data_IF_730320570834
#
_entry.id   IF_730320570834
#
_cell.length_a   1.000
_cell.length_b   1.000
_cell.length_c   1.000
_cell.angle_alpha   90.00
_cell.angle_beta   90.00
_cell.angle_gamma   90.00
#
_symmetry.space_group_name_H-M   'P 1'
#
loop_
_entity.id
_entity.type
_entity.pdbx_description
1 polymer ?
#
# COMPACT_ATOMS: atom_id res chain seq x y z
N UNK A 1 -1.05 -17.84 50.38
CA UNK A 1 -2.61 -17.74 50.79
C UNK A 1 -2.92 -15.56 51.05
N UNK A 2 -2.71 -15.60 49.85
CA UNK A 2 -2.50 -13.79 49.64
C UNK A 2 -3.47 -13.51 48.32
N UNK A 3 -4.62 -12.96 49.11
CA UNK A 3 -5.37 -11.80 48.47
C UNK A 3 -5.65 -11.68 46.67
N UNK A 4 -6.45 -12.72 46.07
CA UNK A 4 -7.10 -11.74 44.83
C UNK A 4 -7.81 -10.75 44.74
N UNK A 5 -7.02 -9.94 43.85
CA UNK A 5 -7.74 -8.56 43.89
C UNK A 5 -9.27 -8.39 42.55
N UNK A 6 -10.11 -8.08 43.58
CA UNK A 6 -11.79 -8.54 42.88
C UNK A 6 -11.55 -6.72 42.34
N UNK A 7 -11.55 -6.93 41.17
CA UNK A 7 -11.94 -5.02 39.78
C UNK A 7 -13.23 -5.31 40.07
N UNK A 8 -14.25 -5.03 41.05
CA UNK A 8 -15.85 -3.80 40.76
C UNK A 8 -15.49 -3.40 39.59
N UNK A 9 -15.93 -3.60 38.09
CA UNK A 9 -16.39 -2.84 37.49
C UNK A 9 -18.04 -2.13 37.94
N UNK A 10 -18.30 -0.79 38.41
CA UNK A 10 -19.34 -0.38 38.76
C UNK A 10 -20.07 0.27 37.62
N UNK A 11 -20.86 -0.29 36.60
CA UNK A 11 -21.38 -0.47 35.22
C UNK A 11 -22.33 0.95 36.09
N UNK A 12 -22.29 1.89 35.49
CA UNK A 12 -23.23 2.76 35.88
C UNK A 12 -24.61 2.95 34.36
N UNK A 13 -25.70 2.44 34.63
CA UNK A 13 -26.93 2.35 33.97
C UNK A 13 -27.29 3.16 33.98
N UNK A 14 -27.22 4.95 33.22
CA UNK A 14 -28.35 5.69 32.76
C UNK A 14 -29.28 5.07 32.15
N UNK A 15 -30.30 4.70 33.00
CA UNK A 15 -31.86 4.80 32.43
C UNK A 15 -32.23 5.90 32.00
N UNK A 16 -32.61 6.17 30.64
CA UNK A 16 -33.39 6.97 30.16
C UNK A 16 -34.86 6.37 29.49
N UNK A 17 -36.00 6.06 30.77
CA UNK A 17 -36.81 5.11 30.14
C UNK A 17 -38.01 6.07 29.07
N UNK A 18 -38.69 5.65 28.64
CA UNK A 18 -39.70 5.99 27.62
C UNK A 18 -40.99 6.65 27.92
N UNK A 19 -41.53 8.03 27.32
CA UNK A 19 -42.36 8.48 27.13
C UNK A 19 -42.99 9.42 26.46
N UNK A 20 -43.89 10.01 25.17
CA UNK A 20 -45.13 8.52 25.48
C UNK A 20 -45.42 9.67 23.85
N UNK A 21 -46.25 9.10 23.04
CA UNK A 21 -47.81 9.17 22.25
C UNK A 21 -47.98 11.01 22.63
N UNK A 22 -48.17 11.50 21.04
CA UNK A 22 -49.60 12.19 20.79
C UNK A 22 -49.70 12.42 19.55
N UNK A 23 -51.15 11.86 19.78
CA UNK A 23 -52.04 11.28 18.03
C UNK A 23 -53.04 13.27 17.80
N UNK A 24 -53.07 13.24 17.20
CA UNK A 24 -54.43 13.79 16.56
C UNK A 24 -54.78 15.05 15.53
N UNK A 25 -55.28 14.51 14.46
CA UNK A 25 -55.85 15.26 13.50
C UNK A 25 -55.93 17.07 13.20
N UNK A 26 -55.81 17.09 11.87
CA UNK A 26 -56.99 16.73 10.57
C UNK A 26 -56.55 17.99 9.44
N UNK A 27 -57.03 17.32 8.61
CA UNK A 27 -57.33 18.23 7.31
C UNK A 27 -56.19 18.50 6.11
N UNK A 28 -56.42 17.84 4.90
CA UNK A 28 -56.15 18.23 3.64
C UNK A 28 -56.45 16.91 2.37
N UNK A 29 -57.32 17.62 1.51
CA UNK A 29 -57.66 16.87 0.46
C UNK A 29 -56.66 16.35 -0.66
N UNK A 30 -56.38 15.06 -1.69
CA UNK A 30 -55.93 14.61 -2.60
C UNK A 30 -56.30 13.18 -3.18
N UNK A 31 -56.81 13.39 -4.02
CA UNK A 31 -57.26 11.66 -4.16
C UNK A 31 -56.24 10.43 -4.96
N UNK A 32 -56.74 9.10 -4.62
CA UNK A 32 -55.94 8.65 -5.61
C UNK A 32 -56.35 7.29 -4.91
N UNK A 33 -56.86 6.50 -5.83
CA UNK A 33 -58.19 5.16 -5.49
C UNK A 33 -56.91 4.00 -5.46
N UNK A 34 -57.58 3.07 -4.62
CA UNK A 34 -57.03 1.91 -4.57
C UNK A 34 -57.32 1.05 -3.20
N UNK A 35 -58.54 0.77 -2.83
CA UNK A 35 -58.78 -0.27 -1.80
C UNK A 35 -58.12 -1.30 -1.61
N UNK A 36 -56.87 -1.95 -0.98
CA UNK A 36 -56.57 -3.42 -0.69
C UNK A 36 -57.54 -4.22 0.18
N UNK A 37 -58.46 -5.00 -0.07
CA UNK A 37 -59.38 -5.36 0.47
C UNK A 37 -58.37 -6.41 1.21
N UNK A 38 -58.26 -6.16 2.87
CA UNK A 38 -57.30 -8.07 3.65
C UNK A 38 -58.56 -8.36 4.00
N UNK A 39 -58.32 -9.88 3.30
CA UNK A 39 -59.26 -10.73 3.72
C UNK A 39 -58.82 -11.62 4.65
N UNK A 40 -59.09 -12.14 5.70
CA UNK A 40 -58.65 -12.79 6.54
C UNK A 40 -57.86 -14.31 6.20
N UNK A 41 -56.18 -14.60 6.35
CA UNK A 41 -56.10 -16.05 6.33
C UNK A 41 -57.50 -17.68 6.60
N UNK A 42 -57.82 -18.34 5.29
CA UNK A 42 -58.36 -19.27 6.02
C UNK A 42 -57.82 -19.98 6.42
N UNK A 43 -57.68 -20.85 7.88
CA UNK A 43 -56.95 -21.77 8.06
C UNK A 43 -57.75 -23.18 7.82
N UNK A 44 -56.62 -23.78 6.54
CA UNK A 44 -56.75 -25.12 6.53
C UNK A 44 -56.21 -25.47 4.85
N UNK A 45 -55.07 -25.06 4.78
CA UNK A 45 -54.24 -25.82 3.91
C UNK A 45 -52.50 -25.71 3.78
N UNK A 46 -51.56 -27.20 3.76
CA UNK A 46 -50.59 -27.15 3.71
C UNK A 46 -49.82 -27.08 2.21
N UNK A 47 -48.89 -25.94 2.54
CA UNK A 47 -48.64 -25.65 1.29
C UNK A 47 -48.42 -23.81 0.86
N UNK A 48 -47.95 -22.95 1.57
CA UNK A 48 -48.64 -21.83 1.38
C UNK A 48 -47.09 -20.71 0.85
N UNK A 49 -47.98 -21.12 -0.34
CA UNK A 49 -46.91 -20.29 -1.79
C UNK A 49 -48.09 -18.77 -2.09
N UNK A 50 -47.24 -17.74 -1.56
CA UNK A 50 -47.72 -16.13 -1.69
C UNK A 50 -47.56 -16.14 -3.11
N UNK A 51 -48.45 -15.88 -3.92
CA UNK A 51 -48.31 -15.16 -5.35
C UNK A 51 -49.14 -13.80 -5.10
N UNK A 52 -48.19 -12.86 -5.01
CA UNK A 52 -48.11 -11.60 -5.80
C UNK A 52 -48.46 -11.58 -7.09
N UNK A 53 -49.43 -11.35 -7.87
CA UNK A 53 -49.59 -10.72 -9.08
C UNK A 53 -49.01 -9.80 -9.57
N UNK A 54 -47.95 -9.30 -10.16
CA UNK A 54 -47.46 -7.73 -10.68
C UNK A 54 -47.07 -8.37 -12.28
N UNK A 55 -47.51 -7.33 -13.19
CA UNK A 55 -47.60 -7.65 -14.56
C UNK A 55 -45.89 -7.80 -14.90
N UNK A 56 -45.61 -8.72 -15.58
CA UNK A 56 -44.68 -8.67 -17.30
C UNK A 56 -42.76 -8.76 -16.52
N UNK A 57 -42.78 -8.79 -15.63
CA UNK A 57 -41.47 -8.56 -15.24
C UNK A 57 -41.27 -9.98 -14.18
N UNK A 58 -40.02 -10.35 -15.31
CA UNK A 58 -39.71 -11.85 -14.71
C UNK A 58 -38.84 -11.84 -13.76
N UNK A 59 -39.05 -13.02 -12.81
CA UNK A 59 -38.38 -12.62 -11.12
C UNK A 59 -37.11 -13.21 -11.23
N UNK A 60 -36.60 -12.15 -11.46
CA UNK A 60 -34.57 -12.20 -11.33
C UNK A 60 -34.66 -13.39 -10.00
N UNK A 61 -34.44 -14.43 -10.81
CA UNK A 61 -33.54 -15.55 -9.20
C UNK A 61 -32.25 -15.45 -9.02
N UNK A 62 -31.69 -14.79 -8.02
CA UNK A 62 -30.45 -14.86 -7.56
C UNK A 62 -29.87 -15.47 -6.82
N UNK A 63 -28.64 -16.35 -6.94
CA UNK A 63 -27.90 -17.33 -5.65
C UNK A 63 -27.06 -16.56 -5.75
N UNK A 64 -26.66 -16.51 -4.39
CA UNK A 64 -26.13 -15.54 -3.15
C UNK A 64 -24.11 -16.57 -3.39
N UNK A 65 -23.16 -15.66 -3.35
CA UNK A 65 -22.35 -16.26 -3.70
C UNK A 65 -21.81 -17.28 -2.35
N UNK A 66 -20.70 -18.05 -2.80
CA UNK A 66 -20.31 -19.18 -1.98
C UNK A 66 -18.68 -19.29 -2.32
N UNK A 67 -18.21 -19.07 -0.77
CA UNK A 67 -16.90 -19.01 -0.66
C UNK A 67 -16.49 -20.32 -0.49
N UNK A 68 -15.02 -20.53 -1.00
CA UNK A 68 -13.84 -22.26 -0.88
C UNK A 68 -13.08 -21.62 -0.27
N UNK A 69 -12.61 -22.27 1.20
CA UNK A 69 -11.33 -22.09 1.70
C UNK A 69 -10.11 -22.67 1.04
N UNK A 70 -9.09 -22.12 1.41
CA UNK A 70 -7.79 -22.48 0.15
C UNK A 70 -6.73 -22.69 1.61
N UNK A 71 -6.18 -21.91 2.69
CA UNK A 71 -5.62 -21.54 3.11
C UNK A 71 -5.65 -21.30 4.64
N UNK A 72 -5.39 -21.49 6.07
CA UNK A 72 -4.80 -22.42 6.17
C UNK A 72 -5.65 -23.97 5.69
N UNK A 73 -5.05 -25.14 5.20
CA UNK A 73 -6.26 -25.90 4.96
C UNK A 73 -6.04 -27.06 6.17
N UNK A 74 -7.44 -27.60 6.04
CA UNK A 74 -7.95 -28.78 7.38
C UNK A 74 -6.62 -29.31 8.14
N UNK A 75 -7.03 -29.43 9.08
CA UNK A 75 -5.52 -30.41 10.18
C UNK A 75 -4.13 -30.13 9.96
N UNK A 76 -3.77 -28.62 9.13
CA UNK A 76 -2.56 -28.52 8.62
C UNK A 76 -1.63 -27.67 9.89
N UNK A 77 -0.50 -27.83 10.16
CA UNK A 77 0.34 -27.32 11.15
C UNK A 77 0.76 -25.96 10.32
N UNK A 78 0.62 -24.42 11.26
CA UNK A 78 1.59 -23.38 10.48
C UNK A 78 2.42 -22.71 11.23
N UNK A 79 3.31 -22.80 10.97
CA UNK A 79 4.19 -22.29 12.28
C UNK A 79 5.07 -20.61 12.04
N UNK A 80 4.19 -20.16 13.04
CA UNK A 80 4.78 -18.24 13.44
C UNK A 80 3.28 -17.94 13.74
N UNK A 81 3.45 -16.52 14.72
CA UNK A 81 2.23 -15.58 14.54
C UNK A 81 0.99 -14.77 13.64
N UNK A 82 2.34 -14.90 12.33
CA UNK A 82 1.82 -14.16 11.24
C UNK A 82 1.18 -15.25 9.82
N UNK A 83 -0.32 -15.46 10.24
CA UNK A 83 -1.36 -16.54 9.75
C UNK A 83 -1.35 -15.62 8.25
N UNK A 84 -1.26 -16.03 6.90
CA UNK A 84 -2.16 -15.89 6.38
C UNK A 84 -3.19 -16.73 5.72
N UNK A 85 -4.58 -15.64 5.83
CA UNK A 85 -5.35 -16.55 5.02
C UNK A 85 -6.05 -16.18 3.57
N UNK A 86 -6.28 -17.34 2.99
CA UNK A 86 -6.83 -17.42 1.50
C UNK A 86 -7.83 -17.92 0.99
N UNK A 87 -8.53 -17.49 0.10
CA UNK A 87 -10.06 -18.38 -0.42
C UNK A 87 -10.31 -17.86 -1.56
N UNK A 88 -11.17 -18.76 -2.41
CA UNK A 88 -12.18 -18.20 -3.72
C UNK A 88 -13.49 -18.18 -3.08
N UNK A 89 -14.28 -17.70 -4.40
CA UNK A 89 -15.36 -17.51 -4.44
C UNK A 89 -16.12 -17.81 -5.56
N UNK A 90 -17.34 -18.31 -5.47
CA UNK A 90 -18.07 -18.91 -6.85
C UNK A 90 -19.53 -18.16 -6.44
N UNK A 91 -20.17 -17.37 -7.81
CA UNK A 91 -21.43 -17.11 -8.06
C UNK A 91 -21.97 -17.39 -8.95
N UNK A 92 -23.04 -18.06 -9.07
CA UNK A 92 -23.73 -18.86 -10.46
C UNK A 92 -24.03 -17.57 -11.55
N UNK A 93 -24.25 -16.53 -10.96
CA UNK A 93 -24.94 -15.66 -11.89
C UNK A 93 -23.51 -14.27 -12.03
N UNK A 94 -22.25 -14.84 -11.73
CA UNK A 94 -21.00 -14.40 -11.69
C UNK A 94 -21.20 -13.14 -11.69
N UNK A 95 -21.92 -12.24 -10.16
CA UNK A 95 -22.22 -10.92 -10.02
C UNK A 95 -21.11 -10.40 -9.29
N UNK A 96 -20.53 -8.77 -9.25
CA UNK A 96 -19.95 -8.31 -8.51
C UNK A 96 -19.90 -8.32 -7.13
N UNK A 97 -18.83 -9.11 -6.25
CA UNK A 97 -18.52 -9.13 -5.05
C UNK A 97 -18.24 -7.97 -3.94
N UNK A 98 -19.08 -7.66 -3.16
CA UNK A 98 -18.60 -6.50 -2.56
C UNK A 98 -17.97 -6.17 -1.13
N UNK A 99 -17.81 -7.74 -1.04
CA UNK A 99 -16.88 -7.89 0.26
C UNK A 99 -16.86 -9.16 0.82
N UNK A 100 -16.17 -9.70 2.16
CA UNK A 100 -15.70 -10.52 2.61
C UNK A 100 -16.21 -10.70 3.90
N UNK A 101 -16.21 -11.73 4.86
CA UNK A 101 -16.24 -11.60 6.25
C UNK A 101 -15.83 -12.98 6.83
N UNK A 102 -14.46 -12.60 7.28
CA UNK A 102 -13.57 -13.74 7.90
C UNK A 102 -13.95 -13.93 9.50
N UNK A 103 -14.33 -14.82 10.00
CA UNK A 103 -14.23 -15.41 11.75
C UNK A 103 -13.43 -16.46 11.89
N UNK A 104 -12.35 -16.11 12.92
CA UNK A 104 -11.47 -16.55 13.53
C UNK A 104 -12.04 -17.11 14.70
N UNK A 105 -11.99 -18.32 15.53
CA UNK A 105 -12.41 -18.98 16.84
C UNK A 105 -11.01 -20.06 16.77
N UNK A 106 -10.86 -19.80 18.51
CA UNK A 106 -10.14 -20.91 19.13
C UNK A 106 -11.34 -22.60 19.33
N UNK A 107 -12.61 -22.04 19.13
CA UNK A 107 -14.03 -23.07 19.56
C UNK A 107 -14.28 -23.14 18.08
N UNK A 108 -14.98 -24.49 17.92
CA UNK A 108 -15.66 -24.96 16.57
C UNK A 108 -16.85 -24.30 16.30
N UNK A 109 -17.50 -24.28 17.72
CA UNK A 109 -18.73 -23.47 17.87
C UNK A 109 -19.20 -21.46 17.45
N UNK A 110 -17.84 -21.15 17.08
CA UNK A 110 -17.36 -19.52 16.95
C UNK A 110 -18.73 -18.99 17.78
N UNK A 111 -18.68 -18.67 18.85
CA UNK A 111 -19.06 -18.51 20.39
C UNK A 111 -18.70 -16.93 20.31
N UNK A 112 -17.93 -16.66 20.04
CA UNK A 112 -16.98 -15.26 20.13
C UNK A 112 -16.10 -15.04 19.38
N UNK A 113 -16.11 -15.32 17.96
CA UNK A 113 -15.25 -15.11 16.81
C UNK A 113 -14.32 -13.47 16.93
N UNK A 114 -12.93 -13.92 16.64
CA UNK A 114 -12.77 -12.46 16.42
C UNK A 114 -13.16 -11.98 14.40
N UNK A 115 -13.73 -11.08 14.33
CA UNK A 115 -14.56 -10.84 12.53
C UNK A 115 -14.10 -9.84 12.41
N UNK A 116 -13.79 -10.28 10.92
CA UNK A 116 -13.46 -9.06 10.29
C UNK A 116 -14.30 -8.36 8.99
N UNK A 117 -14.64 -7.83 8.70
CA UNK A 117 -15.66 -7.28 7.52
C UNK A 117 -15.01 -6.19 6.61
N UNK A 118 -15.86 -6.27 5.62
CA UNK A 118 -15.33 -5.38 4.49
C UNK A 118 -14.12 -5.56 3.73
N UNK A 119 -13.69 -6.92 3.79
CA UNK A 119 -12.52 -7.42 2.91
C UNK A 119 -12.51 -7.22 1.59
N UNK A 120 -11.62 -6.99 0.55
CA UNK A 120 -11.92 -6.97 -1.07
C UNK A 120 -10.83 -7.66 -1.64
N UNK A 121 -9.63 -8.42 -1.40
CA UNK A 121 -9.23 -9.20 -1.33
C UNK A 121 -9.35 -9.84 -1.40
N UNK A 122 -8.84 -11.78 -2.20
CA UNK A 122 -9.03 -12.73 -1.40
C UNK A 122 -7.68 -13.93 -0.65
N UNK A 123 -6.66 -12.74 -0.11
CA UNK A 123 -5.63 -12.76 0.99
C UNK A 123 -5.96 -11.97 2.25
N UNK A 124 -5.60 -12.42 3.02
CA UNK A 124 -5.22 -11.92 4.08
C UNK A 124 -4.38 -12.25 5.34
N UNK A 125 -3.32 -11.28 6.16
CA UNK A 125 -2.83 -11.80 7.02
C UNK A 125 -3.50 -11.48 8.39
N UNK A 126 -2.61 -11.96 9.09
CA UNK A 126 -3.54 -11.64 10.52
C UNK A 126 -2.53 -12.35 11.53
N UNK A 127 -2.30 -11.55 12.82
CA UNK A 127 -1.32 -11.48 13.91
C UNK A 127 -2.13 -12.71 14.48
N UNK A 128 -1.85 -13.88 15.08
CA UNK A 128 -2.49 -14.77 15.97
C UNK A 128 -1.03 -14.97 17.10
N UNK A 129 -1.51 -14.49 18.69
CA UNK A 129 -0.63 -14.31 19.49
C UNK A 129 -0.90 -15.48 20.47
N UNK A 130 -2.17 -16.30 20.75
CA UNK A 130 -1.88 -17.70 21.47
C UNK A 130 -1.49 -18.88 20.35
N UNK A 131 -0.84 -19.63 20.97
CA UNK A 131 -0.15 -20.51 20.06
C UNK A 131 -0.68 -22.02 20.79
N UNK A 132 0.23 -23.09 20.16
CA UNK A 132 -0.10 -23.99 20.62
C UNK A 132 -1.58 -24.95 20.78
N UNK A 133 -2.04 -24.72 19.91
CA UNK A 133 -3.53 -24.82 19.86
C UNK A 133 -4.38 -25.08 18.51
N UNK A 134 -5.40 -25.32 18.02
CA UNK A 134 -6.19 -25.44 17.37
C UNK A 134 -7.00 -23.97 17.21
N UNK A 135 -6.85 -23.60 15.43
CA UNK A 135 -7.94 -22.48 15.61
C UNK A 135 -8.94 -22.84 14.21
N UNK A 136 -10.15 -22.34 14.22
CA UNK A 136 -11.12 -22.86 13.33
C UNK A 136 -11.37 -21.55 12.42
N UNK A 137 -11.50 -21.26 12.17
CA UNK A 137 -11.52 -20.09 10.23
C UNK A 137 -12.99 -20.69 9.64
N UNK A 138 -13.55 -19.66 9.13
CA UNK A 138 -14.81 -19.77 8.16
C UNK A 138 -15.18 -17.96 7.49
N UNK A 139 -16.06 -18.44 6.40
CA UNK A 139 -15.70 -17.11 5.80
C UNK A 139 -17.05 -17.21 5.13
N UNK A 140 -17.78 -15.56 4.77
CA UNK A 140 -18.62 -15.36 3.60
C UNK A 140 -18.58 -14.41 2.79
N UNK A 141 -19.18 -14.05 1.60
CA UNK A 141 -18.92 -12.90 1.08
C UNK A 141 -19.89 -12.25 0.68
N UNK A 142 -19.94 -11.11 0.01
CA UNK A 142 -21.18 -10.10 -0.40
C UNK A 142 -21.78 -10.08 -1.57
N UNK A 143 -22.83 -9.82 -2.30
CA UNK A 143 -23.05 -9.25 -3.49
C UNK A 143 -23.43 -8.20 -3.49
N UNK A 144 -24.51 -7.55 -4.61
CA UNK A 144 -25.40 -6.39 -4.17
C UNK A 144 -27.07 -6.54 -4.01
N UNK A 145 -27.37 -8.05 -3.99
CA UNK A 145 -28.06 -9.14 -3.11
C UNK A 145 -28.31 -8.93 -1.46
N UNK A 146 -27.25 -9.34 -1.29
CA UNK A 146 -26.69 -9.59 0.11
C UNK A 146 -25.68 -10.42 0.72
N UNK A 147 -25.33 -10.96 2.02
CA UNK A 147 -24.53 -11.88 2.24
C UNK A 147 -24.69 -13.21 2.09
N UNK A 148 -24.11 -13.65 1.52
CA UNK A 148 -24.39 -15.84 1.36
C UNK A 148 -24.01 -15.79 2.56
N UNK A 149 -24.16 -17.22 2.51
CA UNK A 149 -23.59 -18.42 3.84
C UNK A 149 -22.00 -18.32 4.62
N UNK A 150 -22.47 -19.04 5.54
CA UNK A 150 -20.98 -19.38 5.71
C UNK A 150 -20.18 -20.64 4.87
N UNK A 151 -19.25 -20.79 4.86
CA UNK A 151 -18.44 -21.57 4.23
C UNK A 151 -18.86 -23.00 5.68
N UNK A 152 -18.11 -23.75 5.15
CA UNK A 152 -17.80 -24.62 6.23
C UNK A 152 -16.44 -24.68 7.00
N UNK A 153 -16.40 -24.57 8.40
CA UNK A 153 -15.25 -24.36 8.90
C UNK A 153 -13.91 -25.47 8.62
N UNK A 154 -12.39 -24.97 8.25
CA UNK A 154 -10.95 -25.40 8.36
C UNK A 154 -10.93 -25.25 9.46
N UNK A 155 -10.03 -26.01 10.28
CA UNK A 155 -9.27 -25.92 11.35
C UNK A 155 -7.56 -26.23 11.00
N UNK A 156 -7.05 -25.66 11.77
CA UNK A 156 -5.31 -26.11 11.65
C UNK A 156 -4.65 -25.30 13.01
N UNK A 157 -3.59 -26.32 13.31
CA UNK A 157 -2.72 -25.93 14.48
C UNK A 157 -1.22 -24.59 14.40
N UNK A 158 -1.81 -23.88 14.97
CA UNK A 158 -0.83 -23.22 15.24
C UNK A 158 0.35 -23.35 15.84
N UNK A 159 1.54 -23.53 15.62
CA UNK A 159 3.13 -23.48 16.05
C UNK A 159 3.45 -22.62 16.22
N UNK A 160 3.67 -21.59 17.56
CA UNK A 160 4.21 -20.44 18.04
C UNK A 160 5.91 -21.03 18.21
N UNK A 161 6.72 -22.17 18.25
CA UNK A 161 7.84 -22.11 18.01
C UNK A 161 8.86 -21.27 17.51
N UNK A 162 8.44 -20.68 16.14
CA UNK A 162 9.08 -19.62 15.55
C UNK A 162 8.29 -18.20 15.58
N UNK A 163 8.57 -17.72 16.23
CA UNK A 163 8.02 -16.02 16.53
C UNK A 163 8.59 -15.15 15.55
N UNK A 164 7.68 -14.91 14.48
CA UNK A 164 8.33 -14.01 13.24
C UNK A 164 7.48 -12.69 12.87
N UNK A 165 8.24 -12.24 12.31
CA UNK A 165 7.97 -10.80 11.72
C UNK A 165 6.58 -11.17 10.47
N UNK A 166 6.33 -9.84 9.79
CA UNK A 166 5.65 -10.24 8.31
C UNK A 166 6.27 -10.69 7.48
N UNK A 167 8.11 -10.53 7.28
CA UNK A 167 8.87 -11.04 6.27
C UNK A 167 9.15 -12.34 6.78
N UNK A 168 9.16 -12.56 8.19
CA UNK A 168 9.13 -14.28 8.24
C UNK A 168 10.85 -13.87 9.04
N UNK A 169 11.25 -12.89 9.88
CA UNK A 169 12.20 -13.05 10.63
C UNK A 169 12.16 -13.09 11.84
N UNK A 170 12.72 -13.98 12.32
CA UNK A 170 12.75 -14.16 13.92
C UNK A 170 12.10 -13.08 14.83
N UNK A 171 11.90 -13.45 15.82
CA UNK A 171 11.76 -12.21 16.79
C UNK A 171 12.79 -11.78 17.32
N UNK A 172 13.31 -10.57 17.92
CA UNK A 172 14.53 -9.90 18.34
C UNK A 172 15.67 -10.34 17.05
N UNK A 173 15.32 -10.62 16.03
CA UNK A 173 16.41 -10.81 14.95
C UNK A 173 16.31 -9.82 14.40
N UNK A 174 17.38 -9.48 12.95
CA UNK A 174 17.36 -8.49 11.97
C UNK A 174 16.76 -9.27 10.56
N UNK A 175 16.10 -8.07 9.51
CA UNK A 175 15.30 -8.39 8.33
C UNK A 175 16.71 -8.37 7.26
N UNK A 176 17.29 -9.84 7.24
CA UNK A 176 17.94 -9.09 6.27
C UNK A 176 17.82 -9.19 4.71
N UNK A 177 16.46 -8.91 4.63
CA UNK A 177 15.83 -7.69 3.13
C UNK A 177 15.86 -6.25 3.40
N UNK A 178 14.88 -6.06 4.36
CA UNK A 178 14.24 -4.68 5.17
C UNK A 178 15.52 -4.05 5.58
N UNK A 179 16.36 -4.94 6.42
CA UNK A 179 17.60 -4.12 7.31
C UNK A 179 16.58 -3.74 8.32
N UNK A 180 15.34 -4.12 8.85
CA UNK A 180 14.52 -3.80 10.06
C UNK A 180 14.89 -4.87 10.78
N UNK A 181 14.44 -4.32 12.37
CA UNK A 181 14.47 -5.26 13.50
C UNK A 181 13.01 -5.63 13.99
N UNK A 182 13.16 -7.30 14.19
CA UNK A 182 11.38 -7.84 14.17
C UNK A 182 11.47 -7.51 15.75
N UNK A 183 10.72 -6.29 15.98
CA UNK A 183 10.38 -6.61 17.44
C UNK A 183 9.10 -6.60 17.79
N UNK A 184 8.99 -8.08 18.74
CA UNK A 184 7.64 -8.82 19.05
C UNK A 184 6.54 -9.33 17.92
N UNK A 185 7.02 -8.86 16.45
CA UNK A 185 5.73 -8.92 15.56
C UNK A 185 5.98 -7.65 14.66
N UNK A 186 6.53 -7.18 14.93
CA UNK A 186 6.94 -5.74 14.16
C UNK A 186 8.30 -5.88 13.89
N UNK A 187 7.65 -5.06 12.40
CA UNK A 187 9.16 -4.82 11.72
C UNK A 187 9.47 -3.01 12.22
N UNK A 188 10.53 -2.95 12.66
CA UNK A 188 11.23 -1.40 13.50
C UNK A 188 12.12 -1.37 12.63
N UNK A 189 12.49 0.34 12.45
CA UNK A 189 13.33 0.98 12.09
C UNK A 189 14.42 0.87 13.35
N UNK A 190 15.57 -0.13 13.37
CA UNK A 190 16.60 0.01 14.05
C UNK A 190 18.19 -0.29 13.24
N UNK A 191 18.40 0.49 12.51
CA UNK A 191 19.69 0.62 11.32
C UNK A 191 21.20 0.18 12.63
N UNK A 192 20.85 0.77 13.75
CA UNK A 192 21.87 0.70 14.47
C UNK A 192 22.35 -0.64 15.39
N UNK A 193 21.42 -1.34 15.28
CA UNK A 193 21.15 -2.94 15.35
C UNK A 193 21.45 -3.95 13.82
N UNK A 194 20.54 -3.33 13.16
CA UNK A 194 20.48 -4.16 11.74
C UNK A 194 21.57 -3.78 10.48
N UNK A 195 22.06 -2.87 11.04
CA UNK A 195 22.82 -1.87 9.45
C UNK A 195 21.79 -1.55 8.48
N UNK A 196 22.81 -1.29 7.24
CA UNK A 196 21.92 -0.58 6.38
C UNK A 196 22.58 -1.25 4.99
N UNK A 197 21.37 -0.72 4.19
CA UNK A 197 21.79 -1.59 2.85
C UNK A 197 22.96 -0.60 1.99
N UNK A 198 24.15 -1.29 1.14
CA UNK A 198 24.76 -0.68 0.62
C UNK A 198 24.39 0.92 0.02
N UNK A 199 25.51 1.56 0.40
CA UNK A 199 25.20 3.05 -0.29
C UNK A 199 24.42 4.31 0.72
N UNK A 200 23.68 3.12 1.84
CA UNK A 200 22.82 4.17 3.06
C UNK A 200 23.39 4.38 4.17
N UNK A 201 22.84 5.42 4.86
CA UNK A 201 23.47 5.45 6.29
C UNK A 201 22.44 5.81 6.91
N UNK A 202 22.94 5.25 8.69
CA UNK A 202 21.85 5.06 9.39
C UNK A 202 21.65 6.39 10.09
N UNK A 203 20.22 6.89 10.22
CA UNK A 203 20.44 8.27 11.05
C UNK A 203 20.21 7.80 12.41
N UNK A 204 20.27 9.07 13.45
CA UNK A 204 20.25 9.13 14.77
C UNK A 204 18.60 8.67 15.11
N UNK A 205 17.58 8.29 14.28
CA UNK A 205 16.33 7.93 14.98
C UNK A 205 16.44 6.33 13.99
N UNK A 206 17.85 5.81 13.49
CA UNK A 206 17.41 4.47 13.29
C UNK A 206 16.79 4.31 12.09
N UNK A 207 16.73 5.21 11.35
CA UNK A 207 16.31 4.88 9.54
C UNK A 207 17.51 4.75 8.54
N UNK A 208 17.35 3.85 7.65
CA UNK A 208 18.20 3.99 6.55
C UNK A 208 17.97 5.00 5.57
N UNK A 209 18.81 6.21 5.11
CA UNK A 209 18.69 7.20 4.11
C UNK A 209 19.66 6.70 3.18
N UNK A 210 19.58 7.31 1.81
CA UNK A 210 20.42 6.79 0.61
C UNK A 210 21.58 8.54 1.33
N UNK A 211 22.84 7.59 0.80
CA UNK A 211 23.96 8.36 1.14
C UNK A 211 23.90 9.34 -0.20
N UNK A 212 23.49 11.16 0.10
CA UNK A 212 23.57 11.86 -0.81
C UNK A 212 25.01 12.81 -0.66
N UNK A 213 25.36 13.33 -1.46
CA UNK A 213 26.15 14.67 -1.67
C UNK A 213 25.65 16.08 -1.40
N UNK A 214 26.50 16.78 -0.77
CA UNK A 214 26.01 18.01 -0.41
C UNK A 214 24.87 18.77 -1.19
N UNK A 215 24.75 18.55 -2.61
CA UNK A 215 23.62 19.29 -3.51
C UNK A 215 22.62 18.18 -3.83
N UNK A 216 22.46 17.02 -2.97
CA UNK A 216 21.39 16.29 -3.09
C UNK A 216 21.45 15.09 -4.03
N UNK A 217 22.36 15.17 -5.13
CA UNK A 217 22.64 13.92 -5.72
C UNK A 217 23.20 12.94 -4.80
N UNK A 218 22.05 11.60 -5.64
CA UNK A 218 22.58 10.23 -4.84
C UNK A 218 24.13 9.56 -5.04
N UNK A 219 24.28 8.75 -4.18
CA UNK A 219 25.77 8.30 -4.07
C UNK A 219 25.82 7.59 -5.68
N UNK A 220 26.75 7.70 -6.64
CA UNK A 220 27.03 6.70 -7.79
C UNK A 220 26.24 7.49 -8.85
N UNK A 221 25.46 8.89 -8.54
CA UNK A 221 25.29 9.38 -9.61
C UNK A 221 25.69 10.89 -10.14
N UNK A 222 25.49 11.14 -11.24
CA UNK A 222 26.09 12.77 -11.39
C UNK A 222 25.48 13.92 -11.10
N UNK A 223 26.18 14.96 -10.75
CA UNK A 223 25.06 16.00 -9.90
C UNK A 223 24.62 16.68 -11.57
N UNK A 224 23.55 17.65 -11.16
CA UNK A 224 22.98 18.64 -12.02
C UNK A 224 24.19 19.78 -12.31
N UNK A 225 25.19 19.38 -11.00
CA UNK A 225 26.11 20.66 -11.26
C UNK A 225 27.18 19.90 -11.77
N UNK A 226 27.52 19.50 -13.47
CA UNK A 226 28.96 18.99 -14.22
C UNK A 226 30.15 19.70 -13.53
N UNK A 227 31.39 19.19 -13.76
CA UNK A 227 31.40 17.48 -13.48
C UNK A 227 31.46 16.75 -12.54
N UNK A 228 30.48 17.19 -11.64
CA UNK A 228 30.48 16.65 -9.99
C UNK A 228 29.67 15.16 -10.64
N UNK A 229 30.26 13.99 -9.84
CA UNK A 229 30.15 12.53 -9.34
C UNK A 229 29.97 12.48 -8.27
N UNK A 230 29.05 11.90 -7.33
CA UNK A 230 28.94 11.99 -6.23
C UNK A 230 29.36 10.67 -5.67
N UNK A 231 30.40 10.72 -4.91
CA UNK A 231 31.34 9.49 -3.99
C UNK A 231 31.06 9.53 -2.97
N UNK A 232 30.97 8.70 -2.08
CA UNK A 232 30.76 8.40 -0.46
C UNK A 232 30.39 9.57 -0.01
N UNK A 233 29.15 10.86 -0.31
CA UNK A 233 28.58 11.70 0.29
C UNK A 233 29.68 13.26 -0.25
N UNK A 234 30.26 12.91 -1.15
CA UNK A 234 31.36 13.98 -1.27
C UNK A 234 31.36 14.25 -3.10
N UNK A 235 31.45 15.55 -3.68
CA UNK A 235 31.18 15.77 -5.05
C UNK A 235 32.64 15.51 -5.56
N UNK A 236 32.98 14.77 -6.55
CA UNK A 236 34.35 14.64 -7.27
C UNK A 236 33.64 14.85 -8.80
N UNK A 237 34.86 15.98 -8.85
CA UNK A 237 34.94 16.19 -10.63
C UNK A 237 35.56 15.31 -11.03
N UNK A 238 34.24 14.55 -11.95
CA UNK A 238 34.71 13.32 -12.80
C UNK A 238 34.08 13.64 -14.22
N UNK A 239 35.08 14.17 -14.87
CA UNK A 239 34.45 14.72 -16.48
C UNK A 239 34.14 13.42 -17.07
N UNK A 240 34.63 12.58 -17.04
CA UNK A 240 34.89 11.21 -17.92
C UNK A 240 33.35 10.39 -17.54
N UNK A 241 33.30 10.72 -16.24
CA UNK A 241 31.61 9.93 -16.64
C UNK A 241 30.92 11.18 -16.59
N UNK A 242 30.60 12.13 -15.91
CA UNK A 242 29.62 13.17 -15.81
C UNK A 242 29.47 14.01 -16.80
N UNK A 243 30.37 14.20 -17.53
CA UNK A 243 30.51 15.31 -18.92
C UNK A 243 31.25 16.30 -18.47
N UNK A 244 31.15 17.45 -19.14
CA UNK A 244 31.90 18.77 -19.03
C UNK A 244 30.17 20.10 -19.19
N UNK A 245 30.36 21.11 -18.44
CA UNK A 245 29.19 22.10 -18.48
C UNK A 245 29.62 22.48 -20.28
N UNK A 246 29.03 23.23 -20.45
CA UNK A 246 28.77 24.04 -22.06
C UNK A 246 29.83 24.71 -22.43
N UNK A 247 30.16 24.41 -23.69
CA UNK A 247 32.08 24.93 -24.36
C UNK A 247 32.59 24.17 -23.46
N UNK A 248 33.03 23.25 -22.71
CA UNK A 248 34.49 22.68 -22.25
C UNK A 248 33.95 21.29 -22.47
N UNK A 249 35.67 20.58 -22.81
CA UNK A 249 35.86 19.07 -22.93
C UNK A 249 36.22 18.69 -21.95
N UNK A 250 36.45 17.36 -21.86
CA UNK A 250 37.26 16.78 -20.39
C UNK A 250 38.58 16.25 -20.95
N UNK A 251 39.67 16.84 -20.16
CA UNK A 251 40.88 16.36 -20.74
C UNK A 251 41.18 14.77 -20.17
N UNK A 252 42.31 14.66 -20.24
CA UNK A 252 42.71 13.35 -19.65
C UNK A 252 42.95 13.35 -18.19
N UNK A 253 43.73 14.26 -17.58
CA UNK A 253 43.67 14.50 -16.12
C UNK A 253 41.89 14.48 -15.70
N UNK A 254 40.95 14.29 -16.02
CA UNK A 254 39.36 14.50 -15.96
C UNK A 254 39.03 15.76 -15.36
N UNK A 255 39.83 17.17 -15.72
CA UNK A 255 39.54 18.34 -15.66
C UNK A 255 38.56 19.21 -16.89
N UNK A 256 37.89 19.90 -16.59
CA UNK A 256 37.02 20.14 -17.96
C UNK A 256 37.99 21.42 -18.23
N UNK A 257 38.30 21.73 -19.76
CA UNK A 257 38.71 22.34 -20.43
C UNK A 257 38.06 22.97 -21.05
N UNK A 258 38.00 24.75 -21.53
CA UNK A 258 37.43 25.93 -22.64
C UNK A 258 37.75 24.50 -24.02
N UNK A 259 36.50 25.05 -24.67
CA UNK A 259 37.01 24.51 -26.21
C UNK A 259 36.95 25.76 -26.47
N UNK A 260 38.54 26.11 -27.11
CA UNK A 260 39.04 27.21 -27.64
C UNK A 260 38.54 26.84 -29.06
N UNK A 261 37.19 27.73 -29.75
CA UNK A 261 36.95 27.68 -31.16
C UNK A 261 37.63 28.22 -31.44
N UNK A 262 38.08 27.81 -32.66
CA UNK A 262 38.79 28.46 -34.27
C UNK A 262 38.48 30.02 -34.16
N UNK A 263 37.26 30.66 -33.99
CA UNK A 263 37.11 31.90 -33.92
C UNK A 263 37.77 32.92 -33.53
N UNK A 264 38.57 32.72 -32.56
CA UNK A 264 39.31 33.67 -32.12
C UNK A 264 40.49 34.31 -32.43
N UNK A 265 41.01 33.09 -33.57
CA UNK A 265 42.28 32.82 -34.36
C UNK A 265 41.36 33.61 -35.60
N UNK A 266 40.65 33.94 -35.51
CA UNK A 266 39.80 34.57 -37.31
C UNK A 266 39.79 36.12 -36.67
N UNK A 267 39.81 36.68 -35.75
CA UNK A 267 39.77 38.19 -35.45
C UNK A 267 41.25 38.45 -35.46
N UNK A 268 42.21 37.62 -35.05
CA UNK A 268 43.49 37.93 -35.01
C UNK A 268 44.24 38.18 -36.04
N UNK A 269 43.81 37.02 -37.55
CA UNK A 269 44.73 37.12 -38.64
C UNK A 269 43.49 38.50 -39.56
N UNK A 270 42.53 38.88 -39.05
CA UNK A 270 42.53 40.01 -39.31
C UNK A 270 42.37 41.50 -39.56
N UNK A 271 42.80 41.53 -38.16
CA UNK A 271 43.43 42.55 -37.63
C UNK A 271 44.90 42.23 -38.31
N UNK A 272 45.77 41.60 -38.02
CA UNK A 272 47.08 41.26 -39.12
C UNK A 272 47.03 41.86 -40.36
N UNK A 273 45.94 41.34 -41.43
CA UNK A 273 45.57 41.34 -42.32
C UNK A 273 45.26 43.47 -42.75
N UNK A 274 44.37 43.55 -41.85
CA UNK A 274 44.38 45.06 -42.03
C UNK A 274 45.69 45.79 -41.76
N UNK A 275 46.29 45.48 -40.84
CA UNK A 275 47.68 46.18 -40.72
C UNK A 275 48.88 46.16 -41.91
N UNK A 276 48.63 44.85 -41.98
CA UNK A 276 49.70 44.65 -43.43
C UNK A 276 49.39 45.78 -44.89
N UNK A 277 48.16 45.29 -44.73
CA UNK A 277 47.46 46.28 -46.20
C UNK A 277 47.26 47.75 -45.75
N UNK A 278 47.11 48.40 -44.67
CA UNK A 278 47.31 50.10 -44.25
C UNK A 278 48.76 50.15 -44.38
N UNK A 279 49.47 49.57 -43.65
CA UNK A 279 51.29 49.65 -44.02
C UNK A 279 51.65 49.45 -45.66
N UNK A 280 50.91 48.94 -46.42
CA UNK A 280 51.31 48.67 -47.97
C UNK A 280 50.67 50.01 -48.51
N UNK A 281 49.79 50.24 -48.47
CA UNK A 281 49.19 51.70 -49.10
C UNK A 281 49.80 52.93 -48.81
N UNK A 282 50.40 53.32 -47.82
CA UNK A 282 51.10 54.47 -47.33
C UNK A 282 52.69 54.24 -48.16
N UNK A 283 53.06 52.82 -48.50
CA UNK A 283 54.85 52.93 -49.01
C UNK A 283 54.33 52.91 -50.78
N UNK A 284 53.03 52.47 -51.29
CA UNK A 284 53.13 53.23 -52.85
C UNK A 284 52.81 53.96 -53.15
N UNK A 285 51.60 55.12 -52.23
CA UNK A 285 51.28 56.52 -52.60
C UNK A 285 53.37 57.41 -51.80
N UNK A 286 54.12 56.79 -51.87
CA UNK A 286 55.22 57.56 -51.56
C UNK A 286 56.44 57.63 -52.78
N UNK A 287 56.03 56.85 -53.47
CA UNK A 287 57.07 56.12 -54.83
C UNK A 287 56.23 57.06 -56.42
N UNK A 288 55.58 57.71 -56.21
CA UNK A 288 55.16 58.08 -57.65
C UNK A 288 55.05 60.07 -57.16
N UNK A 289 56.14 60.48 -56.85
CA UNK A 289 55.66 62.39 -56.84
C UNK A 289 57.71 62.78 -57.44
N UNK A 290 57.94 62.60 -58.74
CA UNK A 290 58.96 62.85 -59.34
C UNK A 290 58.51 62.92 -60.83
#
# INVERSE_FOLDING_TARGET
>A
MVVKRIFLFVFVILLINPFAYAAVNTYGYGGGTGALDVSRPDENQPGSRIFFRIGDQGYVKNKLPVVTLNYPSNLWVVSGNLVEFSWSYSDFENDEILGYNLEIDDEPRFISPSSYYGLSETKRKIYLLEGDKIYYWRMKSKDSFGWGEFSHFEDFYLDLSRKICEDGTPYFQCSPSSFKYCDAGALMNDCQSCGCPLNSECTASGVCVPRTCFDGTRYGFCSSKKPNFCQNGELKEVCSLCGCPDRQECDVDGTCNRIILREEFKEQEEEQRKSFLGGFFKFVKGLFIF
#
